data_IF_998834339366
#
_entry.id   IF_998834339366
#
_cell.length_a   1.000
_cell.length_b   1.000
_cell.length_c   1.000
_cell.angle_alpha   90.00
_cell.angle_beta   90.00
_cell.angle_gamma   90.00
#
_symmetry.space_group_name_H-M   'P 1'
#
loop_
_entity.id
_entity.type
_entity.pdbx_description
1 polymer ?
#
# COMPACT_ATOMS: atom_id res chain seq x y z
N UNK A 1 -6.17 5.28 -4.92
CA UNK A 1 -7.30 4.32 -5.14
C UNK A 1 -7.22 3.50 -5.95
N UNK A 2 -8.10 2.30 -6.41
CA UNK A 2 -8.17 1.82 -7.86
C UNK A 2 -8.87 2.41 -8.30
N UNK A 3 -8.79 1.80 -10.12
CA UNK A 3 -9.58 3.52 -11.04
C UNK A 3 -9.73 2.54 -12.47
N UNK A 4 -10.35 2.58 -13.37
CA UNK A 4 -10.58 1.70 -14.44
C UNK A 4 -9.73 2.35 -15.40
N UNK A 5 -9.02 1.86 -16.15
CA UNK A 5 -8.81 2.71 -17.49
C UNK A 5 -9.29 1.70 -18.70
N UNK A 6 -9.56 2.66 -19.41
CA UNK A 6 -10.10 2.09 -20.90
C UNK A 6 -9.26 1.17 -21.58
N UNK A 7 -8.28 0.35 -22.09
CA UNK A 7 -7.75 -0.67 -22.60
C UNK A 7 -8.56 -1.14 -24.02
N UNK A 8 -7.80 -0.40 -25.10
CA UNK A 8 -8.91 -1.06 -26.49
C UNK A 8 -10.77 -1.21 -26.42
N UNK A 9 -11.23 -2.08 -26.49
CA UNK A 9 -12.45 -2.46 -26.35
C UNK A 9 -12.89 -2.74 -24.62
N UNK A 10 -12.12 -2.55 -23.79
CA UNK A 10 -12.05 -3.38 -22.10
C UNK A 10 -12.06 -2.15 -21.46
N UNK A 11 -12.70 -2.29 -20.26
CA UNK A 11 -12.25 -2.00 -18.94
C UNK A 11 -11.06 -2.56 -18.28
N UNK A 12 -9.96 -1.85 -18.15
CA UNK A 12 -9.02 -2.17 -17.07
C UNK A 12 -9.08 -1.99 -15.76
N UNK A 13 -8.92 -2.77 -15.06
CA UNK A 13 -8.80 -2.21 -12.93
C UNK A 13 -7.73 -1.96 -12.97
N UNK A 14 -7.02 -1.08 -12.79
CA UNK A 14 -5.46 -0.53 -12.12
C UNK A 14 -5.52 -0.08 -10.35
N UNK A 15 -4.85 -1.17 -10.08
CA UNK A 15 -4.56 -0.83 -8.56
C UNK A 15 -3.41 -0.81 -8.31
N UNK A 16 -3.23 0.78 -8.28
CA UNK A 16 -1.62 1.34 -7.65
C UNK A 16 -0.65 1.06 -6.97
N UNK A 17 0.62 1.16 -7.05
CA UNK A 17 1.52 0.92 -6.05
C UNK A 17 1.37 2.06 -5.10
N UNK A 18 1.96 2.17 -3.46
CA UNK A 18 2.32 3.46 -3.37
C UNK A 18 3.99 3.80 -3.47
N UNK A 19 4.28 4.23 -4.19
CA UNK A 19 5.82 4.16 -4.41
C UNK A 19 6.24 4.24 -3.07
N UNK A 20 6.02 5.60 -2.23
CA UNK A 20 7.24 5.84 -1.31
C UNK A 20 7.29 5.18 -0.30
N UNK A 21 6.25 4.31 -0.08
CA UNK A 21 5.91 3.21 0.94
C UNK A 21 6.70 1.81 1.09
N UNK A 22 8.10 1.51 0.53
CA UNK A 22 8.98 0.62 -0.19
C UNK A 22 10.08 0.13 0.18
N UNK A 23 10.88 -0.80 0.72
CA UNK A 23 11.76 -0.71 0.80
C UNK A 23 13.17 -0.93 0.26
N UNK A 24 12.73 -0.75 -0.78
CA UNK A 24 13.64 -0.26 -1.35
C UNK A 24 14.93 1.30 -1.14
N UNK A 25 13.89 1.89 -0.60
CA UNK A 25 14.27 3.03 0.14
C UNK A 25 15.56 3.30 0.28
N UNK A 26 15.87 2.15 1.12
CA UNK A 26 16.83 1.50 1.78
C UNK A 26 17.98 1.57 0.99
N UNK A 27 17.93 1.14 -0.36
CA UNK A 27 19.48 1.13 -1.56
C UNK A 27 18.72 1.95 -2.21
N UNK A 28 18.35 3.78 -2.04
CA UNK A 28 18.34 4.40 -2.53
C UNK A 28 18.74 5.57 -2.00
N UNK A 29 19.56 7.02 -2.84
CA UNK A 29 19.78 8.19 -1.73
C UNK A 29 18.84 9.02 -1.41
N UNK A 30 18.89 9.21 -0.08
CA UNK A 30 18.09 9.84 0.57
C UNK A 30 16.87 9.39 0.60
N UNK A 31 17.05 7.71 0.90
CA UNK A 31 15.63 6.68 1.54
C UNK A 31 16.17 6.96 3.24
N UNK A 32 15.61 5.73 3.44
CA UNK A 32 16.04 4.77 4.62
C UNK A 32 16.85 4.78 5.18
N UNK A 33 17.80 5.16 6.14
CA UNK A 33 19.09 4.73 6.99
C UNK A 33 19.46 3.44 7.96
N UNK A 34 18.05 3.51 8.79
CA UNK A 34 17.28 2.90 9.54
C UNK A 34 16.41 2.55 9.92
N UNK A 35 15.96 0.88 10.43
CA UNK A 35 14.69 0.59 10.19
C UNK A 35 13.67 1.49 11.34
N UNK A 36 14.26 2.26 11.91
CA UNK A 36 13.38 3.35 12.51
C UNK A 36 13.05 4.02 11.78
N UNK A 37 13.49 5.12 10.95
CA UNK A 37 12.85 5.34 9.63
C UNK A 37 12.20 4.80 9.18
N UNK A 38 12.22 3.88 8.62
CA UNK A 38 11.31 3.07 7.61
C UNK A 38 10.27 2.97 8.43
N UNK A 39 10.17 2.61 9.69
CA UNK A 39 9.41 2.57 10.93
C UNK A 39 8.15 3.69 10.92
N UNK A 40 8.56 4.79 11.08
CA UNK A 40 8.67 5.94 11.02
C UNK A 40 7.35 6.70 9.88
N UNK A 41 8.54 6.04 8.62
CA UNK A 41 7.70 7.02 7.43
C UNK A 41 6.32 5.99 7.22
N UNK A 42 6.78 4.85 7.52
CA UNK A 42 5.44 4.01 7.35
C UNK A 42 4.08 4.54 8.05
N UNK A 43 4.71 4.50 8.85
CA UNK A 43 3.49 4.92 10.55
C UNK A 43 3.31 6.06 9.86
N UNK A 44 3.46 7.08 9.41
CA UNK A 44 3.36 8.73 9.20
C UNK A 44 2.52 8.61 7.99
N UNK A 45 2.75 8.03 7.21
CA UNK A 45 1.82 7.87 5.66
C UNK A 45 0.44 7.13 6.20
N UNK A 46 0.61 6.01 6.59
CA UNK A 46 -0.71 5.52 7.26
C UNK A 46 -1.30 6.17 8.55
N UNK A 47 -0.92 6.68 9.27
CA UNK A 47 -1.57 7.60 9.83
C UNK A 47 -2.30 9.03 9.08
N UNK A 48 -2.34 9.30 8.33
CA UNK A 48 -2.51 10.75 7.06
C UNK A 48 -3.57 10.07 6.65
N UNK A 49 -3.03 8.52 5.94
CA UNK A 49 -4.46 7.76 5.00
C UNK A 49 -5.71 7.31 5.84
N UNK A 50 -4.99 6.77 7.13
CA UNK A 50 -6.32 6.83 8.38
C UNK A 50 -7.46 7.71 8.37
N UNK A 51 -6.99 8.70 8.68
CA UNK A 51 -7.10 10.23 9.38
C UNK A 51 -8.33 10.64 8.19
N UNK A 52 -7.52 10.77 6.43
CA UNK A 52 -8.79 10.86 5.56
C UNK A 52 -9.70 10.03 5.64
N UNK A 53 -9.25 8.86 5.22
CA UNK A 53 -10.53 7.85 5.60
C UNK A 53 -10.57 7.23 4.03
N UNK A 54 -11.89 6.09 3.56
CA UNK A 54 -11.59 5.93 2.39
C UNK A 54 -10.24 5.50 1.22
N UNK A 55 -9.23 5.50 2.09
CA UNK A 55 -7.53 5.21 1.53
C UNK A 55 -6.79 3.90 1.18
N UNK A 56 -6.45 3.38 0.28
CA UNK A 56 -5.30 2.32 0.43
C UNK A 56 -4.21 2.81 0.41
N UNK A 57 -3.22 1.74 0.94
CA UNK A 57 -1.94 1.79 0.96
C UNK A 57 -1.29 0.69 0.61
N UNK A 58 -0.20 0.39 0.17
CA UNK A 58 0.50 -0.71 -0.43
C UNK A 58 2.30 0.13 0.59
N UNK A 59 2.36 -1.65 0.80
CA UNK A 59 3.83 -1.81 1.14
C UNK A 59 5.21 -2.47 0.61
N UNK A 60 5.82 -2.31 -0.10
CA UNK A 60 6.80 -2.66 -1.54
C UNK A 60 7.66 -3.26 0.09
N UNK A 61 7.84 -4.63 -0.28
CA UNK A 61 9.11 -5.36 0.44
C UNK A 61 10.04 -6.07 -0.54
N UNK A 62 10.86 -6.48 0.07
CA UNK A 62 11.83 -7.35 -1.11
C UNK A 62 12.80 -7.74 0.00
N UNK A 63 12.57 -9.39 0.17
CA UNK A 63 13.41 -10.39 1.03
C UNK A 63 14.64 -9.93 1.41
N UNK A 64 15.47 -9.71 0.25
CA UNK A 64 16.74 -9.40 0.51
C UNK A 64 17.02 -8.05 1.42
N UNK A 65 15.84 -7.33 1.39
CA UNK A 65 15.89 -5.81 2.05
C UNK A 65 16.04 -5.87 3.46
N UNK A 66 14.24 -6.01 3.46
CA UNK A 66 13.62 -5.57 4.44
C UNK A 66 13.95 -7.41 5.62
N UNK A 67 14.34 -8.44 4.73
CA UNK A 67 14.71 -9.17 5.29
C UNK A 67 15.70 -9.43 6.34
N UNK A 68 16.61 -8.17 6.69
CA UNK A 68 17.91 -8.29 7.59
C UNK A 68 17.00 -7.92 9.01
N UNK A 69 17.55 -8.38 10.10
CA UNK A 69 17.22 -8.58 11.05
C UNK A 69 16.54 -7.17 11.75
N UNK A 70 17.52 -6.13 11.45
CA UNK A 70 17.01 -4.58 12.04
C UNK A 70 15.60 -4.18 11.13
N UNK A 71 15.85 -4.46 9.89
CA UNK A 71 15.09 -3.82 8.96
C UNK A 71 13.93 -4.44 9.40
N UNK A 72 13.69 -5.66 9.63
CA UNK A 72 12.76 -6.66 9.65
C UNK A 72 12.17 -6.31 10.98
N UNK A 73 13.21 -6.26 12.55
CA UNK A 73 12.15 -5.52 13.31
C UNK A 73 11.29 -4.28 13.38
N UNK A 74 11.67 -3.71 12.63
CA UNK A 74 10.78 -2.41 11.98
C UNK A 74 9.61 -2.87 11.12
N UNK A 75 9.47 -3.13 10.16
CA UNK A 75 8.37 -4.48 9.52
C UNK A 75 7.28 -4.49 11.00
N UNK A 76 7.84 -5.86 11.47
CA UNK A 76 6.98 -6.27 12.51
C UNK A 76 6.71 -5.08 13.48
N UNK A 77 7.26 -4.27 14.04
CA UNK A 77 6.66 -2.85 14.60
C UNK A 77 5.50 -2.36 13.80
N UNK A 78 5.49 -2.08 12.93
CA UNK A 78 4.62 -1.49 11.92
C UNK A 78 3.40 -2.61 11.38
N UNK A 79 3.12 -3.80 11.40
CA UNK A 79 2.32 -4.47 10.98
C UNK A 79 1.63 -4.73 12.48
N UNK A 80 1.87 -4.74 13.52
CA UNK A 80 1.77 -4.56 15.12
C UNK A 80 0.41 -3.66 14.90
N UNK A 81 1.06 -2.39 14.80
CA UNK A 81 0.66 -0.87 14.93
C UNK A 81 -0.35 -1.10 14.00
N UNK A 82 -0.69 -1.49 12.71
CA UNK A 82 -1.68 -1.80 12.20
C UNK A 82 -2.91 -2.76 12.48
N UNK A 83 -2.08 -3.65 13.04
CA UNK A 83 -3.31 -4.43 14.09
C UNK A 83 -4.03 -4.09 15.34
N UNK A 84 -3.08 -3.65 15.60
CA UNK A 84 -3.91 -2.32 16.51
C UNK A 84 -5.30 -1.36 16.18
N UNK A 85 -5.10 -0.94 14.84
CA UNK A 85 -6.40 -0.50 14.51
C UNK A 85 -7.77 -0.88 14.01
N UNK A 86 -9.17 -0.38 14.25
CA UNK A 86 -10.36 -0.61 13.94
C UNK A 86 -9.99 0.03 12.35
N UNK A 87 -11.17 -0.53 11.73
CA UNK A 87 -11.74 0.09 10.13
C UNK A 87 -10.35 -0.18 9.58
N UNK A 88 -9.83 -1.21 9.27
CA UNK A 88 -8.91 -1.41 8.91
C UNK A 88 -8.83 -2.63 8.20
N UNK A 89 -8.24 -3.04 6.60
CA UNK A 89 -8.57 -3.96 5.88
C UNK A 89 -7.37 -4.52 5.32
N UNK A 90 -6.51 -5.18 5.87
CA UNK A 90 -5.22 -5.84 5.66
C UNK A 90 -5.30 -7.04 4.58
N UNK A 91 -5.26 -6.53 3.67
CA UNK A 91 -5.49 -7.83 1.94
C UNK A 91 -4.70 -7.78 0.97
N UNK A 92 -4.85 -8.97 0.32
CA UNK A 92 -4.10 -8.74 -0.74
C UNK A 92 -4.78 -7.59 -2.21
N UNK A 93 -3.82 -7.76 -3.05
CA UNK A 93 -3.82 -6.56 -4.16
C UNK A 93 -5.58 -7.43 -5.08
N UNK A 94 -5.43 -8.53 -5.18
CA UNK A 94 -6.49 -9.15 -5.82
C UNK A 94 -7.53 -9.16 -4.78
N UNK A 95 -7.72 -9.36 -3.16
CA UNK A 95 -9.05 -8.97 -2.78
C UNK A 95 -9.46 -7.44 -3.01
N UNK A 96 -8.31 -6.62 -3.20
CA UNK A 96 -8.75 -5.24 -3.42
C UNK A 96 -9.05 -4.89 -4.85
N UNK A 97 -8.84 -5.72 -5.97
CA UNK A 97 -9.24 -5.65 -7.22
C UNK A 97 -10.41 -6.51 -7.56
N UNK A 98 -11.00 -7.26 -6.82
CA UNK A 98 -12.24 -8.00 -6.28
C UNK A 98 -13.14 -7.22 -5.97
N UNK A 99 -12.99 -6.38 -4.55
CA UNK A 99 -14.20 -5.54 -4.26
C UNK A 99 -14.17 -4.71 -5.03
N UNK A 100 -12.95 -3.86 -5.66
CA UNK A 100 -13.59 -2.92 -6.66
C UNK A 100 -14.11 -3.34 -7.92
N UNK A 101 -14.30 -4.64 -8.05
CA UNK A 101 -15.28 -5.28 -9.17
C UNK A 101 -16.68 -5.26 -8.78
N UNK A 102 -16.81 -5.70 -7.58
CA UNK A 102 -18.07 -5.84 -6.80
C UNK A 102 -18.79 -4.60 -6.28
N UNK A 103 -18.19 -3.78 -6.59
CA UNK A 103 -18.81 -2.65 -5.44
C UNK A 103 -18.55 -1.15 -6.32
N UNK A 104 -17.66 -1.20 -7.51
CA UNK A 104 -17.10 0.13 -7.99
C UNK A 104 -16.90 -0.25 -9.26
N UNK A 105 -17.83 -1.28 -10.40
CA UNK A 105 -17.67 -1.31 -11.47
C UNK A 105 -17.45 0.04 -12.56
N UNK A 106 -17.18 -0.51 -13.76
CA UNK A 106 -16.87 0.57 -14.39
C UNK A 106 -18.38 1.22 -14.62
N UNK A 107 -18.51 2.43 -15.02
CA UNK A 107 -19.65 3.18 -15.23
C UNK A 107 -20.24 2.82 -17.06
N UNK A 108 -21.06 2.40 -16.94
CA UNK A 108 -21.55 1.84 -18.86
C UNK A 108 -22.21 3.48 -18.92
N UNK A 109 -20.73 4.16 -19.45
CA UNK A 109 -21.11 5.15 -20.40
C UNK A 109 -22.20 5.40 -21.25
N UNK A 110 -23.35 6.13 -21.35
CA UNK A 110 -24.09 6.20 -22.28
C UNK A 110 -23.58 7.15 -23.49
N UNK A 111 -22.76 6.70 -24.41
CA UNK A 111 -22.41 7.54 -25.53
C UNK A 111 -21.06 8.22 -25.47
#
# INVERSE_FOLDING_TARGET
LPYWHDAAERKHLIVPYTLDNNDMRFASPQGFNSGEQFFTYLKDSFDTLYEEGGKMMSVGLHCRIAGRPGRFAALKKFLKYVADKSSVWVCTRADIARHWHDNHSPSLKKG
#
